data_IF_870002440737
#
_entry.id   IF_870002440737
#
_cell.length_a   1.000
_cell.length_b   1.000
_cell.length_c   1.000
_cell.angle_alpha   90.00
_cell.angle_beta   90.00
_cell.angle_gamma   90.00
#
_symmetry.space_group_name_H-M   'P 1'
#
loop_
_entity.id
_entity.type
_entity.pdbx_description
1 polymer ?
#
# COMPACT_ATOMS: atom_id res chain seq x y z
N UNK A 1 5.27 0.39 -33.63
CA UNK A 1 5.46 -0.75 -33.29
C UNK A 1 5.17 -1.20 -31.71
N UNK A 2 3.69 -1.69 -31.31
CA UNK A 2 3.31 -1.77 -30.32
C UNK A 2 3.62 -3.08 -29.14
N UNK A 3 4.26 -2.89 -28.73
CA UNK A 3 4.77 -4.31 -27.27
C UNK A 3 3.82 -4.28 -26.11
N UNK A 4 2.62 -5.01 -25.84
CA UNK A 4 2.14 -5.41 -24.91
C UNK A 4 2.61 -6.39 -23.74
N UNK A 5 3.00 -5.82 -22.85
CA UNK A 5 4.03 -6.64 -21.77
C UNK A 5 2.61 -6.56 -21.06
N UNK A 6 1.83 -7.94 -20.73
CA UNK A 6 0.95 -7.91 -19.72
C UNK A 6 1.25 -9.34 -18.43
N UNK A 7 2.19 -8.75 -18.04
CA UNK A 7 2.63 -9.44 -16.48
C UNK A 7 1.66 -9.60 -15.75
N UNK A 8 1.24 -11.20 -15.55
CA UNK A 8 -0.14 -11.32 -14.44
C UNK A 8 0.80 -11.80 -13.56
N UNK A 9 1.65 -11.55 -12.59
CA UNK A 9 1.63 -11.99 -11.30
C UNK A 9 0.69 -12.64 -10.11
N UNK A 10 0.30 -13.60 -9.94
CA UNK A 10 -0.92 -14.32 -8.87
C UNK A 10 0.66 -14.89 -7.55
N UNK A 11 0.18 -14.66 -6.93
CA UNK A 11 1.35 -15.25 -5.30
C UNK A 11 -0.18 -15.36 -4.26
N UNK A 12 -0.02 -16.84 -3.54
CA UNK A 12 -0.61 -18.05 -3.07
C UNK A 12 -0.02 -17.76 -2.21
N UNK A 13 -0.94 -17.10 -0.92
CA UNK A 13 -0.03 -18.08 0.16
C UNK A 13 -0.81 -18.77 0.88
N UNK A 14 -0.41 -20.02 1.36
CA UNK A 14 -1.25 -20.75 2.08
C UNK A 14 -0.29 -21.23 3.33
N UNK A 15 -0.75 -20.88 5.06
CA UNK A 15 -0.08 -21.33 6.11
C UNK A 15 -0.53 -22.77 6.39
N UNK A 16 -0.89 -23.70 6.04
CA UNK A 16 -0.98 -25.06 6.69
C UNK A 16 -0.26 -25.60 7.71
N UNK A 17 -0.73 -25.01 9.33
CA UNK A 17 -0.22 -25.36 10.61
C UNK A 17 -0.39 -27.10 10.50
N UNK A 18 0.56 -28.07 10.24
CA UNK A 18 0.17 -29.51 10.45
C UNK A 18 0.26 -29.77 11.96
N UNK A 19 -0.98 -30.23 12.32
CA UNK A 19 -0.88 -30.88 13.43
C UNK A 19 -1.21 -32.09 13.95
N UNK A 20 0.30 -32.82 13.81
CA UNK A 20 0.08 -34.01 13.64
C UNK A 20 0.41 -34.47 15.28
N UNK A 21 -0.24 -35.38 15.82
CA UNK A 21 -0.01 -36.73 16.74
C UNK A 21 -0.92 -37.51 17.27
N UNK A 22 -1.27 -37.94 16.91
CA UNK A 22 -2.19 -39.20 17.47
C UNK A 22 -2.11 -40.26 18.23
N UNK A 23 -3.14 -40.57 19.21
CA UNK A 23 -3.15 -42.20 19.78
C UNK A 23 -4.76 -41.40 20.89
N UNK A 24 -5.84 -41.89 20.69
CA UNK A 24 -6.16 -43.56 20.66
C UNK A 24 -7.09 -44.42 21.34
N UNK A 25 -8.55 -44.55 21.53
CA UNK A 25 -8.95 -45.41 22.06
C UNK A 25 -10.20 -45.31 22.04
N UNK A 26 -11.50 -46.39 21.53
CA UNK A 26 -12.83 -45.92 21.21
C UNK A 26 -13.83 -46.35 22.36
N UNK A 27 -14.83 -45.47 22.61
CA UNK A 27 -15.93 -45.97 23.64
C UNK A 27 -16.46 -45.26 24.09
N UNK A 28 -18.03 -44.78 23.90
CA UNK A 28 -19.18 -44.76 24.33
C UNK A 28 -19.46 -43.00 25.12
N UNK A 29 -20.71 -42.72 24.43
CA UNK A 29 -21.73 -42.03 24.71
C UNK A 29 -21.45 -41.23 25.88
N UNK A 30 -21.67 -39.72 25.15
CA UNK A 30 -22.65 -38.42 26.23
C UNK A 30 -22.87 -37.27 25.41
N UNK A 31 -24.14 -36.83 25.64
CA UNK A 31 -24.39 -35.86 24.54
C UNK A 31 -23.97 -34.90 25.39
N UNK A 32 -23.57 -33.67 24.81
CA UNK A 32 -22.96 -32.58 25.11
C UNK A 32 -23.09 -31.51 23.96
N UNK A 33 -23.96 -30.75 23.65
CA UNK A 33 -23.86 -29.96 22.74
C UNK A 33 -22.50 -29.04 22.14
N UNK A 34 -22.33 -29.25 21.21
CA UNK A 34 -20.86 -28.32 20.45
C UNK A 34 -21.43 -27.13 19.85
N UNK A 35 -20.88 -26.15 20.10
CA UNK A 35 -21.80 -24.56 19.51
C UNK A 35 -21.23 -24.93 18.02
N UNK A 36 -22.69 -24.12 17.35
CA UNK A 36 -22.67 -23.46 16.07
C UNK A 36 -20.91 -23.48 15.44
N UNK A 37 -20.63 -24.36 14.60
CA UNK A 37 -19.41 -24.02 13.41
C UNK A 37 -19.30 -22.52 13.21
N UNK A 38 -19.16 -21.54 13.88
CA UNK A 38 -19.39 -19.79 13.10
C UNK A 38 -18.84 -20.29 11.54
N UNK A 39 -18.89 -20.54 10.56
CA UNK A 39 -18.86 -20.40 9.39
C UNK A 39 -18.08 -19.12 9.17
N UNK A 40 -16.91 -19.37 9.76
CA UNK A 40 -15.73 -18.44 9.37
C UNK A 40 -15.97 -17.70 8.08
N UNK A 41 -16.92 -16.47 7.68
CA UNK A 41 -16.45 -16.13 6.40
C UNK A 41 -15.50 -16.20 5.93
N UNK A 42 -14.80 -17.22 4.79
CA UNK A 42 -13.31 -16.73 4.15
C UNK A 42 -13.72 -15.68 3.34
N UNK A 43 -13.09 -14.54 3.96
CA UNK A 43 -12.83 -13.53 3.43
C UNK A 43 -11.74 -13.42 2.49
N UNK A 44 -12.32 -13.53 0.90
CA UNK A 44 -11.62 -13.76 -0.16
C UNK A 44 -10.71 -12.25 0.26
N UNK A 45 -9.14 -13.32 -0.23
CA UNK A 45 -7.65 -11.96 -0.46
C UNK A 45 -8.11 -10.90 -1.44
N UNK A 46 -7.54 -9.30 -1.05
CA UNK A 46 -8.06 -8.51 -1.62
C UNK A 46 -7.53 -8.68 -3.09
N UNK A 47 -7.88 -8.61 -4.47
CA UNK A 47 -7.97 -8.34 -5.67
C UNK A 47 -7.41 -7.28 -6.22
N UNK A 48 -6.42 -6.79 -6.04
CA UNK A 48 -5.20 -5.72 -6.62
C UNK A 48 -5.65 -5.12 -8.14
N UNK A 49 -6.31 -4.88 -8.63
CA UNK A 49 -6.19 -3.61 -9.87
C UNK A 49 -5.45 -2.68 -10.19
N UNK A 50 -4.75 -2.42 -11.04
CA UNK A 50 -3.64 -1.72 -11.46
C UNK A 50 -5.28 -0.62 -12.05
N UNK A 51 -4.91 0.73 -11.77
CA UNK A 51 -6.08 1.60 -11.84
C UNK A 51 -6.02 1.84 -13.62
N UNK A 52 -7.12 2.45 -13.96
CA UNK A 52 -7.04 2.50 -15.63
C UNK A 52 -6.14 3.98 -15.53
N UNK A 53 -5.48 3.90 -16.94
CA UNK A 53 -4.23 5.29 -17.38
C UNK A 53 -5.33 6.87 -16.49
N UNK A 54 -3.79 6.19 -15.78
CA UNK A 54 -4.35 7.14 -14.27
C UNK A 54 -4.55 9.08 -14.91
N UNK A 55 -5.34 9.43 -14.90
CA UNK A 55 -5.82 11.05 -15.25
C UNK A 55 -4.69 11.97 -14.47
N UNK A 56 -4.50 11.54 -13.31
CA UNK A 56 -3.63 12.23 -12.65
C UNK A 56 -2.43 12.14 -12.90
N UNK A 57 -1.45 13.11 -12.94
CA UNK A 57 0.40 12.80 -13.36
C UNK A 57 1.30 13.61 -12.41
N UNK A 58 2.34 13.62 -11.75
CA UNK A 58 3.06 14.24 -10.40
C UNK A 58 3.77 14.95 -11.96
N UNK A 59 4.40 16.03 -11.72
CA UNK A 59 5.09 17.05 -12.56
C UNK A 59 5.77 18.34 -11.62
N UNK A 60 7.06 18.53 -11.96
CA UNK A 60 7.80 19.65 -12.16
C UNK A 60 9.08 19.61 -12.91
N UNK A 61 9.83 21.03 -12.74
CA UNK A 61 11.45 20.96 -13.73
C UNK A 61 12.14 19.41 -13.25
N UNK A 62 12.32 19.41 -11.96
CA UNK A 62 13.31 18.67 -11.80
C UNK A 62 13.07 17.75 -10.71
N UNK A 63 12.20 17.89 -10.10
CA UNK A 63 11.75 17.20 -8.55
C UNK A 63 10.01 16.76 -9.05
N UNK A 64 9.23 16.46 -8.73
CA UNK A 64 7.63 15.82 -9.29
C UNK A 64 7.03 16.53 -7.64
N UNK A 65 6.20 18.30 -7.75
CA UNK A 65 6.22 18.79 -6.47
C UNK A 65 4.63 18.60 -6.32
N UNK A 66 3.67 18.80 -7.85
CA UNK A 66 2.38 19.27 -8.15
C UNK A 66 1.79 18.10 -8.64
N UNK A 67 0.58 17.80 -8.98
CA UNK A 67 -0.11 17.30 -9.65
C UNK A 67 -1.12 17.69 -10.39
N UNK A 68 -1.30 16.99 -11.66
CA UNK A 68 -2.11 17.73 -13.00
C UNK A 68 -3.34 16.68 -13.01
N UNK A 69 -4.39 16.87 -13.24
CA UNK A 69 -5.59 16.16 -13.68
C UNK A 69 -6.13 16.18 -14.84
N UNK A 70 -5.84 15.62 -16.32
CA UNK A 70 -6.03 16.25 -17.88
C UNK A 70 -5.77 17.08 -17.91
N UNK A 71 -4.45 17.02 -17.65
CA UNK A 71 -3.64 18.57 -17.91
C UNK A 71 -3.42 20.11 -17.00
N UNK A 72 -4.51 20.02 -16.20
CA UNK A 72 -4.78 20.91 -15.75
C UNK A 72 -4.11 21.04 -14.21
N UNK A 73 -3.62 21.92 -13.29
CA UNK A 73 -3.21 22.05 -11.90
C UNK A 73 -4.41 21.25 -11.15
N UNK A 74 -4.26 20.32 -10.51
CA UNK A 74 -5.14 19.51 -9.59
C UNK A 74 -4.81 19.82 -8.59
N UNK A 75 -3.67 19.47 -8.02
CA UNK A 75 -3.20 20.12 -6.41
C UNK A 75 -1.70 20.49 -6.66
N UNK A 76 -1.31 21.71 -5.96
CA UNK A 76 -0.36 22.59 -6.28
C UNK A 76 0.82 22.07 -5.46
N UNK A 77 2.02 22.68 -5.53
CA UNK A 77 3.11 22.12 -4.59
C UNK A 77 3.07 22.66 -2.88
N UNK A 78 2.57 23.35 -2.66
CA UNK A 78 2.56 23.84 -1.39
C UNK A 78 1.38 23.35 -0.95
N UNK A 79 0.13 22.75 -1.46
CA UNK A 79 -0.38 21.52 -0.93
C UNK A 79 -0.11 20.38 -0.48
N UNK A 80 1.01 19.79 -1.83
CA UNK A 80 1.75 18.74 -1.53
C UNK A 80 2.93 18.48 -0.32
N UNK A 81 3.31 19.74 -0.26
CA UNK A 81 4.01 20.22 0.83
C UNK A 81 4.21 19.69 2.17
N UNK A 82 3.17 21.18 2.44
CA UNK A 82 1.96 21.34 3.34
C UNK A 82 1.57 19.95 4.18
N UNK A 83 1.29 19.12 3.28
CA UNK A 83 1.19 17.78 3.69
C UNK A 83 1.71 16.34 4.14
N UNK A 84 2.96 16.87 3.89
CA UNK A 84 3.92 15.44 4.64
C UNK A 84 3.65 16.00 6.35
N UNK A 85 4.19 14.55 6.62
CA UNK A 85 3.74 14.25 7.82
C UNK A 85 5.08 14.48 8.54
N UNK A 86 4.98 15.08 9.64
CA UNK A 86 5.99 15.33 10.61
C UNK A 86 6.90 17.23 9.93
N UNK A 87 7.78 17.28 10.90
CA UNK A 87 8.64 18.22 10.93
C UNK A 87 10.03 18.25 10.10
N UNK A 88 9.82 17.63 8.92
CA UNK A 88 11.63 17.83 7.94
C UNK A 88 11.61 18.50 7.32
N UNK A 89 12.48 19.29 7.38
CA UNK A 89 12.94 19.83 5.92
C UNK A 89 13.69 19.30 4.86
N UNK A 90 13.57 20.16 3.39
CA UNK A 90 14.09 19.46 2.30
C UNK A 90 13.55 19.17 1.33
N UNK A 91 14.07 19.17 -0.03
CA UNK A 91 13.46 18.57 -1.37
C UNK A 91 11.97 17.57 -1.38
N UNK A 92 11.24 17.87 -1.82
CA UNK A 92 10.39 16.72 -1.84
C UNK A 92 10.18 16.38 -3.50
N UNK A 93 9.57 14.94 -3.44
CA UNK A 93 9.77 14.44 -4.66
C UNK A 93 8.18 13.46 -4.95
N UNK A 94 6.77 13.84 -5.64
CA UNK A 94 6.02 12.93 -5.57
C UNK A 94 6.49 11.58 -6.58
N UNK A 95 6.93 10.89 -5.78
CA UNK A 95 7.48 9.41 -6.66
C UNK A 95 6.40 8.63 -7.48
N UNK A 96 5.41 8.19 -6.51
CA UNK A 96 4.03 7.50 -7.19
C UNK A 96 2.86 8.06 -7.18
N UNK A 97 1.93 7.64 -8.16
CA UNK A 97 0.45 8.47 -7.59
C UNK A 97 -0.27 7.03 -8.17
N UNK A 98 -1.22 6.56 -7.12
CA UNK A 98 -2.74 6.06 -7.63
C UNK A 98 -4.01 6.27 -7.50
N UNK A 99 -4.98 5.80 -8.01
CA UNK A 99 -6.52 6.17 -7.76
C UNK A 99 -7.29 5.07 -7.24
N UNK A 100 -7.93 5.15 -6.44
CA UNK A 100 -8.67 4.08 -5.55
C UNK A 100 -10.07 4.50 -6.67
N UNK A 101 -11.05 2.97 -6.79
CA UNK A 101 -12.09 3.28 -7.30
C UNK A 101 -13.17 4.62 -7.10
N UNK A 102 -13.13 5.00 -5.90
CA UNK A 102 -14.16 5.77 -5.14
C UNK A 102 -13.23 7.34 -5.30
N UNK A 103 -11.97 7.85 -6.55
CA UNK A 103 -11.55 8.73 -6.73
C UNK A 103 -10.66 9.72 -5.68
N UNK A 104 -10.20 8.52 -4.76
CA UNK A 104 -9.26 8.77 -3.80
C UNK A 104 -7.47 8.73 -4.48
N UNK A 105 -7.09 10.04 -4.12
CA UNK A 105 -5.89 9.83 -5.08
C UNK A 105 -4.91 9.12 -3.74
N UNK A 106 -3.93 8.61 -4.01
CA UNK A 106 -2.64 8.35 -2.98
C UNK A 106 -1.56 9.31 -3.88
N UNK A 107 -0.79 10.13 -2.82
CA UNK A 107 0.85 10.44 -3.43
C UNK A 107 1.44 9.69 -2.68
N UNK A 108 2.63 8.94 -2.79
CA UNK A 108 3.58 8.34 -2.03
C UNK A 108 4.79 9.58 -2.61
N UNK A 109 5.53 9.91 -1.77
CA UNK A 109 6.28 11.20 -1.70
C UNK A 109 7.53 11.20 -0.84
N UNK A 110 8.47 11.58 -1.14
CA UNK A 110 10.27 11.39 -0.64
C UNK A 110 10.13 13.07 -0.06
N UNK A 111 10.82 13.20 1.36
CA UNK A 111 11.57 14.27 1.73
C UNK A 111 13.06 13.87 1.97
N UNK A 112 13.96 14.88 1.34
CA UNK A 112 15.31 14.73 1.37
C UNK A 112 16.21 15.51 2.57
N UNK A 113 16.02 15.15 3.96
CA UNK A 113 16.62 16.31 4.38
C UNK A 113 17.99 16.42 4.28
N UNK A 114 18.78 17.47 3.99
CA UNK A 114 20.13 17.62 4.63
C UNK A 114 21.00 16.73 5.41
N UNK A 115 22.15 15.53 4.93
CA UNK A 115 23.02 14.99 6.02
C UNK A 115 21.96 13.84 6.32
N UNK A 116 20.70 13.51 5.78
CA UNK A 116 20.09 12.66 6.62
C UNK A 116 19.45 11.13 5.63
N UNK A 117 18.91 10.31 5.72
CA UNK A 117 18.32 9.43 5.26
C UNK A 117 16.45 10.27 4.50
N UNK A 118 16.52 9.50 2.99
CA UNK A 118 15.34 10.17 2.85
C UNK A 118 14.30 9.91 3.54
N UNK A 119 12.67 10.06 4.03
CA UNK A 119 11.92 9.92 4.44
C UNK A 119 10.50 9.66 2.95
N UNK A 120 10.18 8.66 3.48
CA UNK A 120 8.95 8.48 2.83
C UNK A 120 7.73 8.59 3.40
N UNK A 121 6.40 8.59 2.66
CA UNK A 121 5.24 9.23 3.23
C UNK A 121 4.26 9.04 2.19
N UNK A 122 3.25 8.55 2.64
CA UNK A 122 1.71 8.52 1.90
C UNK A 122 1.24 9.90 1.99
N UNK A 123 0.09 10.49 1.13
CA UNK A 123 -0.58 11.43 1.22
C UNK A 123 -1.86 11.03 0.58
N UNK A 124 -2.75 10.87 1.32
CA UNK A 124 -4.76 10.48 1.19
C UNK A 124 -5.47 11.99 0.37
N UNK A 125 -5.83 11.96 -0.48
CA UNK A 125 -6.54 13.58 -1.38
C UNK A 125 -7.70 12.47 -1.38
N UNK A 126 -8.74 13.62 -1.82
CA UNK A 126 -10.11 13.46 -2.32
C UNK A 126 -10.62 14.72 -2.11
N UNK A 127 -10.84 15.45 -3.68
CA UNK A 127 -11.40 16.45 -4.09
C UNK A 127 -10.47 17.55 -3.47
N UNK A 128 -9.78 17.39 -3.89
CA UNK A 128 -7.91 18.66 -3.10
C UNK A 128 -8.05 18.48 -1.71
N UNK A 129 -9.07 18.14 -1.09
CA UNK A 129 -8.85 17.86 0.52
C UNK A 129 -7.78 16.72 1.04
N UNK A 130 -6.85 17.18 1.94
CA UNK A 130 -6.12 16.07 2.66
C UNK A 130 -7.24 15.18 3.39
N UNK A 131 -7.11 13.71 3.03
CA UNK A 131 -7.92 13.04 4.28
C UNK A 131 -7.06 12.21 5.19
N UNK A 132 -5.58 11.75 5.01
CA UNK A 132 -4.79 11.45 5.66
C UNK A 132 -3.38 11.55 5.58
N UNK A 133 -2.28 11.74 6.17
CA UNK A 133 -0.84 11.38 5.73
C UNK A 133 -0.40 10.87 6.80
N UNK A 134 0.59 9.95 6.29
CA UNK A 134 1.65 9.19 7.90
C UNK A 134 2.92 8.46 6.65
N UNK A 135 4.23 8.24 7.36
CA UNK A 135 5.50 7.98 6.97
C UNK A 135 5.06 6.72 7.25
N UNK A 136 6.18 6.40 6.20
CA UNK A 136 6.32 4.87 5.24
C UNK A 136 7.71 4.60 5.54
N UNK A 137 8.33 3.65 6.03
CA UNK A 137 9.65 3.13 5.59
C UNK A 137 10.15 3.26 4.62
N UNK A 138 11.47 4.27 4.48
CA UNK A 138 12.11 4.27 3.26
C UNK A 138 12.35 3.15 1.70
N UNK A 139 11.86 3.46 0.76
CA UNK A 139 11.99 2.22 -0.29
C UNK A 139 11.01 1.03 -0.51
N UNK A 140 9.90 1.41 0.37
CA UNK A 140 8.77 0.45 0.17
C UNK A 140 8.13 1.10 -0.73
N UNK A 141 8.17 1.86 -1.69
CA UNK A 141 7.13 2.59 -2.44
C UNK A 141 7.57 2.54 -3.93
N UNK A 142 9.33 1.82 -3.97
CA UNK A 142 10.21 2.30 -5.19
C UNK A 142 9.69 1.53 -6.53
N UNK A 143 8.72 0.49 -6.06
CA UNK A 143 8.43 -0.43 -7.92
C UNK A 143 6.92 -0.08 -7.66
N UNK A 144 6.35 0.76 -7.02
CA UNK A 144 4.69 1.54 -7.26
C UNK A 144 3.75 1.16 -5.98
N UNK A 145 2.47 1.83 -6.37
CA UNK A 145 1.35 1.58 -5.59
C UNK A 145 0.42 0.93 -6.58
N UNK A 146 -0.67 0.36 -5.26
CA UNK A 146 -1.86 -0.04 -5.88
C UNK A 146 -3.35 -0.44 -4.96
N UNK A 147 -4.04 0.02 -5.34
CA UNK A 147 -5.67 -0.36 -4.06
C UNK A 147 -5.92 -1.35 -4.37
N UNK A 148 -6.55 -1.66 -3.40
CA UNK A 148 -7.70 -2.89 -3.67
C UNK A 148 -8.72 -2.57 -4.15
N UNK A 149 -9.40 -3.67 -4.65
CA UNK A 149 -10.73 -3.47 -5.50
C UNK A 149 -11.53 -2.85 -4.55
N UNK A 150 -11.90 -3.07 -3.63
CA UNK A 150 -13.03 -2.01 -2.45
C UNK A 150 -11.60 -0.57 -2.54
N UNK A 151 -10.81 -0.26 -2.35
CA UNK A 151 -10.14 1.29 -2.61
C UNK A 151 -9.32 1.13 -1.34
N UNK A 152 -9.82 0.26 -0.16
CA UNK A 152 -9.61 0.70 1.23
C UNK A 152 -8.53 0.45 1.71
N UNK A 153 -7.47 -0.68 0.60
CA UNK A 153 -5.88 -0.37 1.40
C UNK A 153 -5.07 -0.02 0.13
N UNK A 154 -3.85 0.52 0.16
CA UNK A 154 -2.74 0.22 -0.74
C UNK A 154 -2.26 -0.63 -0.14
N UNK A 155 -1.22 -1.22 -1.29
CA UNK A 155 -0.22 -1.92 -1.48
C UNK A 155 1.07 -0.91 -1.84
N UNK A 156 2.21 -1.28 -1.15
CA UNK A 156 3.18 -0.66 -1.13
C UNK A 156 4.80 -1.71 -1.95
N UNK A 157 5.25 -1.38 -3.15
CA UNK A 157 6.18 -2.21 -3.82
C UNK A 157 7.54 -2.17 -3.46
N UNK A 158 8.26 -2.70 -3.79
CA UNK A 158 9.78 -2.80 -3.56
C UNK A 158 10.11 -2.56 -5.41
N UNK A 159 11.39 -2.03 -5.52
CA UNK A 159 11.82 -2.00 -7.50
C UNK A 159 11.55 -3.03 -7.68
N UNK A 160 11.87 -4.17 -6.97
CA UNK A 160 11.90 -5.58 -7.60
C UNK A 160 10.85 -6.29 -8.07
N UNK A 161 9.41 -5.27 -7.59
CA UNK A 161 7.99 -5.99 -7.56
C UNK A 161 7.37 -6.61 -6.34
N UNK A 162 8.18 -6.66 -5.49
CA UNK A 162 7.86 -7.31 -4.32
C UNK A 162 7.08 -6.25 -3.05
N UNK A 163 6.37 -7.20 -2.87
CA UNK A 163 5.54 -6.24 -1.69
C UNK A 163 6.02 -6.23 -0.16
N UNK A 164 5.58 -4.87 -0.35
CA UNK A 164 6.68 -4.37 1.23
C UNK A 164 5.64 -4.26 2.51
N UNK A 165 4.20 -3.65 1.95
CA UNK A 165 3.29 -3.35 2.85
C UNK A 165 1.98 -3.12 2.20
N UNK A 166 0.73 -3.47 3.09
CA UNK A 166 -0.54 -3.02 2.60
C UNK A 166 -0.95 -1.89 4.18
N UNK A 167 -1.56 -0.96 3.83
CA UNK A 167 -1.33 0.17 4.92
C UNK A 167 -3.27 0.10 4.72
N UNK A 168 -4.07 0.30 5.68
CA UNK A 168 -5.84 0.84 5.56
C UNK A 168 -5.24 2.64 5.20
N UNK A 169 -6.15 3.51 4.53
CA UNK A 169 -6.00 4.86 4.21
C UNK A 169 -6.10 5.74 5.96
N UNK A 170 -5.98 5.04 6.97
CA UNK A 170 -5.56 6.03 8.17
C UNK A 170 -3.89 5.40 8.36
N UNK A 171 -2.97 4.76 8.25
CA UNK A 171 -1.89 4.29 8.45
C UNK A 171 -1.46 3.33 8.68
N UNK A 172 -3.07 2.76 9.33
CA UNK A 172 -1.79 1.32 10.13
C UNK A 172 -2.19 0.06 9.10
N UNK A 173 -0.72 -0.25 9.52
CA UNK A 173 0.12 -1.50 8.50
C UNK A 173 -1.21 -2.68 8.90
N UNK A 174 -1.49 -3.51 7.85
CA UNK A 174 -2.10 -4.77 7.96
C UNK A 174 -1.75 -5.89 7.71
N UNK A 175 -0.46 -5.87 6.70
CA UNK A 175 0.83 -6.64 6.39
C UNK A 175 1.93 -6.24 5.80
N UNK A 176 2.84 -6.87 5.95
CA UNK A 176 4.08 -6.43 5.81
C UNK A 176 5.31 -7.03 6.17
N UNK A 177 6.85 -6.97 5.44
CA UNK A 177 7.42 -7.49 6.14
C UNK A 177 8.40 -6.80 7.16
N UNK A 178 8.37 -6.90 8.58
CA UNK A 178 9.09 -6.09 9.38
C UNK A 178 10.37 -5.46 9.32
N UNK A 179 10.59 -4.68 9.61
CA UNK A 179 12.25 -4.24 9.49
C UNK A 179 13.38 -4.71 9.73
N UNK A 180 13.03 -5.96 10.61
CA UNK A 180 14.19 -7.04 10.87
C UNK A 180 14.56 -7.76 9.56
N UNK A 181 14.58 -7.43 8.70
CA UNK A 181 14.93 -7.90 7.16
C UNK A 181 16.52 -6.87 6.43
N UNK A 182 16.80 -5.65 6.85
CA UNK A 182 17.39 -4.33 6.39
C UNK A 182 18.58 -4.13 7.77
N UNK A 183 18.39 -5.33 8.29
CA UNK A 183 19.94 -4.86 9.22
C UNK A 183 21.21 -5.88 7.83
N UNK A 184 22.04 -4.89 6.87
CA UNK A 184 22.83 -5.42 6.03
C UNK A 184 23.59 -5.28 6.96
N UNK A 185 25.10 -5.94 8.01
CA UNK A 185 26.01 -5.62 8.99
C UNK A 185 27.01 -4.64 7.65
#
# INVERSE_FOLDING_TARGET
MTARFLVVAVFVLAAAAAGDAFRGEPGRVAALERPAVEERATVAPPRLVLGKANRFRAVGPFLNKRVLRAGKEHLPAEAVEAAFPGDVAGPLDISKVAVAPDGTLVLAVYRFPLGRPAVGALQFWRDRRLLSAFEVPTGYFGGGLAFSRDGRLVALFSHDGGLRGVYDRGGRLLSGLPDSFLSVG
#
